data_IF_278694661283
#
_entry.id   IF_278694661283
#
_cell.length_a   1.000
_cell.length_b   1.000
_cell.length_c   1.000
_cell.angle_alpha   90.00
_cell.angle_beta   90.00
_cell.angle_gamma   90.00
#
_symmetry.space_group_name_H-M   'P 1'
#
loop_
_entity.id
_entity.type
_entity.pdbx_description
1 polymer ?
#
# COMPACT_ATOMS: atom_id res chain seq x y z
N UNK A 1 50.70 -26.62 -6.58
CA UNK A 1 51.85 -26.86 -7.44
C UNK A 1 53.22 -27.63 -6.73
N UNK A 2 53.90 -28.31 -7.15
CA UNK A 2 55.01 -28.42 -6.26
C UNK A 2 56.11 -28.54 -7.63
N UNK A 3 57.12 -28.06 -7.39
CA UNK A 3 58.75 -28.61 -8.29
C UNK A 3 59.46 -29.37 -7.90
N UNK A 4 59.85 -30.09 -8.58
CA UNK A 4 60.68 -31.37 -8.55
C UNK A 4 61.39 -31.50 -9.54
N UNK A 5 62.83 -31.31 -9.26
CA UNK A 5 63.69 -31.41 -10.40
C UNK A 5 63.74 -30.58 -11.59
N UNK A 6 63.29 -29.10 -10.81
CA UNK A 6 63.57 -28.14 -12.47
C UNK A 6 62.65 -28.25 -13.43
N UNK A 7 61.13 -28.95 -13.32
CA UNK A 7 60.05 -29.21 -14.30
C UNK A 7 59.27 -28.61 -13.68
N UNK A 8 58.13 -27.39 -13.92
CA UNK A 8 57.00 -27.19 -13.28
C UNK A 8 55.58 -28.18 -13.38
N UNK A 9 55.71 -29.32 -12.42
CA UNK A 9 54.72 -30.06 -12.85
C UNK A 9 53.46 -29.57 -12.72
N UNK A 10 52.51 -29.57 -12.86
CA UNK A 10 50.97 -29.30 -12.12
C UNK A 10 50.16 -30.49 -11.54
N UNK A 11 50.39 -30.50 -10.60
CA UNK A 11 49.68 -31.74 -9.32
C UNK A 11 48.24 -31.50 -9.99
N UNK A 12 47.71 -32.93 -10.53
CA UNK A 12 46.08 -33.07 -11.01
C UNK A 12 45.44 -33.40 -10.30
N UNK A 13 45.98 -33.57 -8.82
CA UNK A 13 44.92 -33.24 -7.30
C UNK A 13 44.84 -31.86 -7.13
N UNK A 14 45.23 -31.22 -7.52
CA UNK A 14 44.49 -29.72 -7.08
C UNK A 14 43.37 -29.02 -8.66
N UNK A 15 42.59 -30.07 -9.01
CA UNK A 15 41.18 -29.52 -10.12
C UNK A 15 39.93 -29.83 -9.49
N UNK A 16 40.26 -30.22 -8.28
CA UNK A 16 38.43 -30.76 -7.74
C UNK A 16 38.48 -29.49 -6.93
N UNK A 17 37.81 -28.35 -6.77
CA UNK A 17 37.27 -27.49 -6.49
C UNK A 17 35.98 -28.25 -5.60
N UNK A 18 36.22 -28.59 -4.31
CA UNK A 18 35.32 -29.32 -3.47
C UNK A 18 34.31 -27.85 -3.19
N UNK A 19 33.21 -28.40 -4.13
CA UNK A 19 31.64 -27.79 -3.93
C UNK A 19 31.56 -27.91 -2.68
N UNK A 20 31.58 -27.33 -1.69
CA UNK A 20 31.14 -27.59 -0.24
C UNK A 20 29.82 -27.34 -0.38
N UNK A 21 28.86 -28.42 -0.52
CA UNK A 21 27.99 -28.71 -0.79
C UNK A 21 27.01 -27.74 1.10
N UNK A 22 27.40 -27.12 1.15
CA UNK A 22 26.38 -25.95 1.98
C UNK A 22 24.74 -25.88 1.63
N UNK A 23 24.33 -26.60 0.93
CA UNK A 23 22.95 -26.82 1.73
C UNK A 23 22.09 -28.09 1.10
N UNK A 24 21.71 -29.19 1.54
CA UNK A 24 20.41 -30.23 2.05
C UNK A 24 19.26 -29.21 1.82
N UNK A 25 18.99 -28.13 1.28
CA UNK A 25 18.07 -27.52 1.29
C UNK A 25 17.43 -27.49 0.34
N UNK A 26 15.98 -28.59 -0.48
CA UNK A 26 15.55 -28.40 -1.52
C UNK A 26 14.82 -27.34 -1.96
N UNK A 27 15.55 -26.28 -2.25
CA UNK A 27 14.73 -25.11 -3.22
C UNK A 27 13.97 -25.55 -3.86
N UNK A 28 12.73 -25.47 -3.78
CA UNK A 28 11.56 -25.49 -4.68
C UNK A 28 12.15 -25.22 -6.20
N UNK A 29 12.02 -26.44 -6.66
CA UNK A 29 12.47 -26.39 -8.03
C UNK A 29 10.98 -25.58 -8.58
N UNK A 30 11.72 -24.10 -9.18
CA UNK A 30 10.93 -23.32 -9.79
C UNK A 30 10.33 -24.01 -10.93
N UNK A 31 9.39 -24.25 -10.85
CA UNK A 31 8.46 -24.17 -12.42
C UNK A 31 8.48 -23.30 -12.97
N UNK A 32 8.91 -22.79 -13.97
CA UNK A 32 8.83 -21.83 -15.33
C UNK A 32 7.73 -22.14 -15.86
N UNK A 33 6.39 -21.69 -15.16
CA UNK A 33 4.99 -21.64 -16.10
C UNK A 33 5.27 -20.44 -17.39
N UNK A 34 5.44 -20.88 -18.16
CA UNK A 34 5.21 -19.92 -19.78
C UNK A 34 4.17 -19.16 -19.90
N UNK A 35 3.26 -19.86 -18.68
CA UNK A 35 1.61 -18.86 -19.19
C UNK A 35 1.69 -17.70 -18.37
N UNK A 36 3.16 -17.14 -17.51
CA UNK A 36 3.31 -15.53 -16.56
C UNK A 36 3.62 -14.80 -17.59
N UNK A 37 2.21 -14.01 -18.38
CA UNK A 37 1.59 -13.16 -19.22
C UNK A 37 2.01 -11.81 -18.06
N UNK A 38 3.52 -11.66 -17.90
CA UNK A 38 3.48 -9.93 -17.29
C UNK A 38 3.40 -8.73 -17.92
N UNK A 39 2.61 -7.96 -17.49
CA UNK A 39 2.05 -6.47 -17.94
C UNK A 39 3.28 -5.68 -16.73
N UNK A 40 3.36 -4.32 -17.65
CA UNK A 40 3.67 -3.16 -17.08
C UNK A 40 2.86 -3.09 -15.43
N UNK A 41 1.60 -3.89 -15.18
CA UNK A 41 0.55 -3.72 -13.80
C UNK A 41 0.95 -4.86 -12.69
N UNK A 42 1.86 -5.96 -13.18
CA UNK A 42 2.17 -7.15 -12.57
C UNK A 42 2.56 -6.65 -11.50
N UNK A 43 3.91 -5.34 -11.60
CA UNK A 43 4.70 -5.23 -10.52
C UNK A 43 3.78 -4.30 -9.30
N UNK A 44 2.75 -3.91 -9.70
CA UNK A 44 2.20 -2.52 -8.73
C UNK A 44 1.45 -3.41 -7.85
N UNK A 45 1.65 -3.18 -6.53
CA UNK A 45 1.02 -3.69 -5.39
C UNK A 45 -0.60 -3.09 -5.59
N UNK A 46 -1.46 -4.55 -5.89
CA UNK A 46 -3.07 -4.84 -5.92
C UNK A 46 -3.54 -4.39 -4.86
N UNK A 47 -3.91 -3.21 -4.34
CA UNK A 47 -4.93 -2.69 -3.08
C UNK A 47 -6.39 -3.40 -3.50
N UNK A 48 -6.53 -4.58 -2.70
CA UNK A 48 -8.04 -4.74 -3.21
C UNK A 48 -9.23 -3.63 -3.35
N UNK A 49 -9.55 -2.93 -4.18
CA UNK A 49 -10.78 -1.48 -3.74
C UNK A 49 -11.85 -1.74 -2.94
N UNK A 50 -11.35 -1.30 -1.49
CA UNK A 50 -12.28 -1.07 -0.30
C UNK A 50 -13.69 -0.81 -0.70
N UNK A 51 -14.73 -1.19 -0.95
CA UNK A 51 -15.90 -0.91 -0.58
C UNK A 51 -16.46 0.28 0.10
N UNK A 52 -17.31 0.94 0.08
CA UNK A 52 -17.52 2.14 0.95
C UNK A 52 -18.65 1.55 1.74
N UNK A 53 -18.45 1.14 2.89
CA UNK A 53 -19.11 0.82 3.79
C UNK A 53 -20.79 2.10 3.87
N UNK A 54 -21.85 1.77 4.47
CA UNK A 54 -23.02 2.78 4.58
C UNK A 54 -22.66 3.38 6.00
N UNK A 55 -21.76 3.43 6.76
CA UNK A 55 -21.10 4.23 8.00
C UNK A 55 -20.08 4.87 7.23
N UNK A 56 -19.26 4.49 7.10
CA UNK A 56 -18.26 5.47 6.14
C UNK A 56 -19.11 6.44 5.59
N UNK A 57 -20.16 6.19 4.52
CA UNK A 57 -20.49 6.96 3.88
C UNK A 57 -21.57 8.30 4.43
N UNK A 58 -22.02 7.50 5.81
CA UNK A 58 -22.56 8.67 6.52
C UNK A 58 -21.35 9.48 6.90
N UNK A 59 -20.25 8.96 7.57
CA UNK A 59 -19.33 10.03 8.16
C UNK A 59 -18.78 10.63 7.01
N UNK A 60 -18.68 10.50 5.44
CA UNK A 60 -18.05 11.14 4.51
C UNK A 60 -19.49 12.71 4.91
N UNK A 61 -20.27 12.21 4.49
CA UNK A 61 -21.34 13.23 4.47
C UNK A 61 -21.38 14.35 5.76
N UNK A 62 -20.90 13.59 7.10
CA UNK A 62 -20.86 14.48 8.14
C UNK A 62 -19.75 15.20 8.30
N UNK A 63 -18.52 14.88 7.76
CA UNK A 63 -17.47 15.54 7.65
C UNK A 63 -17.55 16.59 6.41
N UNK A 64 -18.05 16.44 5.55
CA UNK A 64 -18.32 16.80 4.07
C UNK A 64 -18.85 18.51 4.80
N UNK A 65 -19.92 18.52 5.71
CA UNK A 65 -20.91 19.65 6.45
C UNK A 65 -19.84 20.06 7.29
N UNK A 66 -18.78 19.66 8.14
CA UNK A 66 -17.65 20.50 8.93
C UNK A 66 -16.33 20.84 8.17
N UNK A 67 -15.93 20.02 7.22
CA UNK A 67 -14.62 20.67 6.81
C UNK A 67 -14.94 20.83 5.32
N UNK A 68 -15.89 21.06 5.11
CA UNK A 68 -16.25 21.12 3.20
C UNK A 68 -15.30 20.72 2.13
N UNK A 69 -14.73 21.20 1.30
CA UNK A 69 -14.40 20.31 0.39
C UNK A 69 -12.72 20.12 0.65
N UNK A 70 -12.29 20.92 2.00
CA UNK A 70 -10.67 19.93 1.99
C UNK A 70 -10.70 18.50 2.48
N UNK A 71 -10.29 17.72 1.22
CA UNK A 71 -10.12 16.22 1.55
C UNK A 71 -8.70 16.11 2.58
N UNK A 72 -7.59 16.82 2.77
CA UNK A 72 -6.99 16.74 3.37
C UNK A 72 -7.14 16.41 4.84
N UNK A 73 -8.00 17.42 5.18
CA UNK A 73 -8.72 17.58 6.77
C UNK A 73 -9.51 16.13 6.67
N UNK A 74 -10.63 15.92 5.71
CA UNK A 74 -11.70 14.61 6.03
C UNK A 74 -10.59 13.44 6.07
N UNK A 75 -9.12 13.37 5.26
CA UNK A 75 -8.67 12.23 5.39
C UNK A 75 -7.86 11.95 6.91
N UNK A 76 -7.87 12.96 7.35
CA UNK A 76 -7.36 12.63 8.94
C UNK A 76 -8.41 12.16 9.79
N UNK A 77 -9.61 12.19 9.14
CA UNK A 77 -10.90 10.97 9.99
C UNK A 77 -10.83 9.67 9.54
N UNK A 78 -10.53 9.51 8.39
CA UNK A 78 -10.32 8.34 7.88
C UNK A 78 -9.15 7.24 7.66
N UNK A 79 -8.58 6.29 8.94
CA UNK A 79 -7.31 5.83 9.23
C UNK A 79 -6.94 5.08 8.11
N UNK A 80 -8.12 4.40 7.50
CA UNK A 80 -8.11 3.28 6.11
C UNK A 80 -8.51 3.73 4.57
N UNK A 81 -8.75 5.24 4.84
CA UNK A 81 -8.89 6.23 3.16
C UNK A 81 -7.71 7.11 3.16
N UNK A 82 -7.70 7.23 1.85
CA UNK A 82 -6.17 8.22 1.28
C UNK A 82 -7.27 9.70 0.60
N UNK A 83 -6.60 10.48 0.66
CA UNK A 83 -7.50 11.88 0.27
C UNK A 83 -7.45 11.72 -1.52
N UNK A 84 -6.61 11.01 -2.04
CA UNK A 84 -7.33 10.22 -3.47
C UNK A 84 -8.78 9.86 -3.64
N UNK A 85 -8.95 8.64 -2.71
CA UNK A 85 -10.04 7.81 -3.15
C UNK A 85 -11.49 9.02 -2.14
N UNK A 86 -11.08 9.85 -1.09
CA UNK A 86 -12.30 10.67 -1.05
C UNK A 86 -12.69 12.09 -2.11
N UNK A 87 -11.25 11.78 -2.71
CA UNK A 87 -11.99 13.10 -3.55
C UNK A 87 -12.92 11.91 -5.11
N UNK A 88 -12.47 11.27 -4.89
CA UNK A 88 -12.58 10.31 -6.18
C UNK A 88 -14.43 9.43 -5.70
N UNK A 89 -14.91 9.25 -4.45
CA UNK A 89 -15.63 9.27 -3.43
C UNK A 89 -17.06 10.87 -3.81
N UNK A 90 -16.32 11.45 -3.29
CA UNK A 90 -16.83 12.68 -3.67
C UNK A 90 -17.65 13.15 -5.11
N UNK A 91 -17.10 13.21 -6.08
CA UNK A 91 -16.92 13.25 -7.55
C UNK A 91 -18.62 11.95 -7.78
N UNK A 92 -18.17 11.23 -6.87
CA UNK A 92 -19.08 9.48 -7.63
C UNK A 92 -20.05 9.73 -7.06
N UNK A 93 -20.28 10.50 -5.69
CA UNK A 93 -21.41 11.24 -4.86
C UNK A 93 -21.98 12.36 -5.74
N UNK A 94 -21.58 13.17 -6.20
CA UNK A 94 -22.14 14.40 -7.10
C UNK A 94 -22.66 14.00 -8.17
N UNK A 95 -22.02 12.65 -8.75
CA UNK A 95 -22.88 12.55 -9.33
C UNK A 95 -24.43 11.43 -9.47
N UNK A 96 -24.11 10.67 -8.21
CA UNK A 96 -25.47 9.49 -8.41
C UNK A 96 -26.01 10.48 -7.16
N UNK A 97 -26.05 11.45 -6.28
CA UNK A 97 -26.64 12.29 -5.15
C UNK A 97 -26.03 13.34 -5.32
N UNK A 98 -26.64 14.31 -5.98
CA UNK A 98 -26.10 15.46 -5.76
C UNK A 98 -26.58 16.50 -4.87
N UNK A 99 -27.86 16.29 -4.41
CA UNK A 99 -28.81 16.69 -3.34
C UNK A 99 -28.27 16.36 -2.05
N UNK A 100 -27.68 15.71 -1.70
CA UNK A 100 -27.34 14.94 -0.22
C UNK A 100 -25.86 15.74 0.08
N UNK A 101 -24.76 15.86 -1.26
CA UNK A 101 -23.71 16.57 -1.38
C UNK A 101 -24.34 18.38 -1.19
N UNK A 102 -25.02 18.45 -1.94
CA UNK A 102 -25.53 20.16 -1.49
C UNK A 102 -25.86 20.45 -0.03
N UNK A 103 -26.85 19.58 0.12
CA UNK A 103 -27.71 19.58 1.48
C UNK A 103 -25.68 19.60 2.79
N UNK A 104 -24.94 18.97 2.38
CA UNK A 104 -24.01 18.97 3.10
C UNK A 104 -22.94 20.26 3.31
N UNK A 105 -23.51 20.77 2.18
CA UNK A 105 -22.09 22.14 1.93
C UNK A 105 -22.75 22.73 2.35
N UNK A 106 -24.37 22.65 2.33
CA UNK A 106 -25.38 24.51 2.79
C UNK A 106 -25.53 24.44 4.36
N UNK A 107 -25.26 23.22 4.87
CA UNK A 107 -25.73 22.79 5.96
C UNK A 107 -24.39 22.76 7.28
N UNK A 108 -23.32 23.90 7.13
CA UNK A 108 -22.18 23.88 8.10
C UNK A 108 -22.13 23.26 9.24
N UNK A 109 -21.24 22.48 9.71
CA UNK A 109 -21.42 21.97 11.36
C UNK A 109 -20.33 22.54 11.82
N UNK A 110 -20.60 23.12 12.84
CA UNK A 110 -19.23 23.94 13.98
C UNK A 110 -18.84 22.29 14.36
N UNK A 111 -16.89 22.72 14.18
CA UNK A 111 -16.61 21.98 15.15
C UNK A 111 -16.82 21.59 16.65
N UNK A 112 -17.57 20.28 16.90
CA UNK A 112 -17.51 20.02 18.23
C UNK A 112 -16.16 19.76 19.13
N UNK A 113 -16.43 20.17 20.58
CA UNK A 113 -15.46 20.08 21.43
C UNK A 113 -14.76 18.85 21.26
N UNK A 114 -15.52 17.61 21.53
CA UNK A 114 -14.99 16.04 21.23
C UNK A 114 -14.38 15.53 20.01
N UNK A 115 -14.70 16.47 18.85
CA UNK A 115 -14.32 16.02 17.47
C UNK A 115 -12.65 16.77 17.53
N UNK A 116 -12.60 17.92 17.77
CA UNK A 116 -11.44 18.66 17.78
C UNK A 116 -10.41 17.83 18.86
N UNK A 117 -10.83 17.21 19.92
CA UNK A 117 -9.70 16.66 20.87
C UNK A 117 -9.58 15.74 20.25
N UNK A 118 -10.80 14.33 19.47
CA UNK A 118 -9.99 13.25 18.83
C UNK A 118 -9.52 13.52 17.58
N UNK A 119 -9.19 14.68 17.30
CA UNK A 119 -8.12 15.04 15.54
C UNK A 119 -6.88 15.13 16.21
N UNK A 120 -6.68 16.11 17.38
CA UNK A 120 -5.62 15.92 18.20
C UNK A 120 -5.06 14.48 18.67
N UNK A 121 -5.55 13.84 19.04
CA UNK A 121 -5.45 12.26 19.44
C UNK A 121 -5.21 11.79 18.00
N UNK A 122 -5.48 11.71 17.43
CA UNK A 122 -5.18 11.25 15.85
C UNK A 122 -3.77 11.50 15.40
N UNK A 123 -3.77 12.98 15.53
CA UNK A 123 -2.77 13.31 14.85
C UNK A 123 -1.45 13.12 16.01
N UNK A 124 -1.59 13.03 17.63
CA UNK A 124 -0.67 12.73 18.32
C UNK A 124 0.23 11.78 18.27
N UNK A 125 -0.70 10.42 17.63
CA UNK A 125 -0.28 9.12 18.01
C UNK A 125 0.22 8.55 16.31
N UNK A 126 0.09 9.46 15.49
CA UNK A 126 0.90 9.85 14.53
C UNK A 126 2.36 10.83 14.15
N UNK A 127 2.61 11.09 15.61
CA UNK A 127 3.64 11.42 15.58
C UNK A 127 4.61 10.58 16.10
#
# INVERSE_FOLDING_TARGET
MRVVNGEIVIDQQSTMIDHIDTTDEALPMLKYDDSNHITSASFKPKLKPLKWTKDETELFYKCLSIFGTNFSMLAIMFPTRNRKQLLNKYKNEERINPGHVNYALTHKKALGKYLILYIYLILLIKL
#
